data_IF_184980701935
#
_entry.id   IF_184980701935
#
_cell.length_a   1.000
_cell.length_b   1.000
_cell.length_c   1.000
_cell.angle_alpha   90.00
_cell.angle_beta   90.00
_cell.angle_gamma   90.00
#
_symmetry.space_group_name_H-M   'P 1'
#
loop_
_entity.id
_entity.type
_entity.pdbx_description
1 polymer ?
2 polymer ?
3 non-polymer ?
4 water ?
#
loop_
_entity_poly.entity_id
_entity_poly.type
_entity_poly.pdbx_seq_one_letter_code
_entity_poly.pdbx_strand_id
2 'polyribonucleotide' 'UCCAGUAGGAACACUAUACUACUGGAUAAUCAAAGACAAAUCUGCCCGAAGGGCUUGAGAACAUACCCAUUGCACUCCGGGUAUGCAGAGGUGGCAGCCUCCGGUGGGUUAAAACCCAACGUUCUCAACAAUAGUG(A23)' ?
#
# COMPACT_ATOMS: atom_id res chain seq x y z
N UNK A 6 -2.06 -23.53 -3.94
CA UNK A 6 -2.04 -23.88 -2.52
C UNK A 6 -0.76 -23.37 -1.86
N UNK A 7 -0.81 -23.13 -0.54
CA UNK A 7 0.30 -22.58 0.24
C UNK A 7 1.66 -23.18 -0.10
N UNK A 8 2.72 -22.44 0.21
CA UNK A 8 4.08 -22.86 -0.10
C UNK A 8 5.10 -22.08 0.73
N UNK A 9 6.11 -22.78 1.25
CA UNK A 9 7.15 -22.16 2.06
C UNK A 9 7.69 -20.88 1.42
N UNK A 10 7.77 -20.87 0.10
CA UNK A 10 8.36 -19.76 -0.63
C UNK A 10 7.30 -18.90 -1.30
N UNK A 11 7.38 -17.59 -1.09
CA UNK A 11 6.45 -16.65 -1.71
C UNK A 11 7.10 -15.93 -2.89
N UNK A 12 6.33 -15.70 -3.94
CA UNK A 12 6.82 -15.00 -5.12
C UNK A 12 6.35 -13.56 -5.11
N UNK A 13 7.28 -12.63 -5.22
CA UNK A 13 6.96 -11.21 -5.23
C UNK A 13 7.44 -10.57 -6.52
N UNK A 14 6.60 -9.71 -7.10
CA UNK A 14 7.00 -8.92 -8.26
C UNK A 14 6.48 -7.49 -8.18
N UNK A 15 6.59 -6.76 -9.28
CA UNK A 15 6.26 -5.34 -9.29
C UNK A 15 7.20 -4.57 -8.35
N UNK A 16 8.41 -5.07 -8.20
CA UNK A 16 9.41 -4.44 -7.35
C UNK A 16 10.16 -3.35 -8.09
N UNK A 17 10.54 -2.29 -7.38
CA UNK A 17 11.31 -1.21 -7.97
C UNK A 17 12.62 -1.73 -8.55
N UNK A 18 12.66 -1.90 -9.87
CA UNK A 18 13.78 -2.52 -10.55
C UNK A 18 15.07 -1.72 -10.41
N UNK A 19 14.94 -0.46 -10.02
CA UNK A 19 16.09 0.43 -9.92
C UNK A 19 16.91 0.18 -8.66
N UNK A 20 16.41 -0.68 -7.78
CA UNK A 20 17.06 -0.97 -6.52
C UNK A 20 18.17 -2.01 -6.64
N UNK A 21 19.32 -1.73 -6.04
CA UNK A 21 20.46 -2.64 -6.09
C UNK A 21 20.14 -3.97 -5.43
N UNK A 22 20.76 -5.04 -5.92
CA UNK A 22 20.51 -6.38 -5.42
C UNK A 22 20.76 -6.46 -3.91
N UNK A 23 21.87 -5.89 -3.47
CA UNK A 23 22.24 -5.91 -2.06
C UNK A 23 21.13 -5.30 -1.19
N UNK A 24 20.79 -4.04 -1.47
CA UNK A 24 19.79 -3.33 -0.70
C UNK A 24 18.48 -4.08 -0.65
N UNK A 25 17.98 -4.46 -1.83
CA UNK A 25 16.74 -5.20 -1.95
C UNK A 25 16.73 -6.41 -1.02
N UNK A 26 17.84 -7.12 -0.98
CA UNK A 26 17.99 -8.29 -0.13
C UNK A 26 17.71 -7.98 1.34
N UNK A 27 18.47 -7.05 1.91
CA UNK A 27 18.34 -6.74 3.32
C UNK A 27 17.02 -6.06 3.66
N UNK A 28 16.53 -5.21 2.76
CA UNK A 28 15.26 -4.53 2.96
C UNK A 28 14.11 -5.51 3.03
N UNK A 29 14.11 -6.49 2.13
CA UNK A 29 13.08 -7.52 2.13
C UNK A 29 13.11 -8.34 3.41
N UNK A 30 14.31 -8.78 3.80
CA UNK A 30 14.46 -9.56 5.01
C UNK A 30 13.99 -8.77 6.23
N UNK A 31 14.20 -7.46 6.17
CA UNK A 31 13.86 -6.58 7.29
C UNK A 31 12.35 -6.53 7.56
N UNK A 32 11.56 -6.54 6.48
CA UNK A 32 10.12 -6.38 6.63
C UNK A 32 9.39 -7.71 6.74
N UNK A 33 10.05 -8.80 6.38
CA UNK A 33 9.43 -10.12 6.41
C UNK A 33 9.85 -10.96 7.62
N UNK A 34 10.95 -10.59 8.26
CA UNK A 34 11.44 -11.33 9.41
C UNK A 34 10.40 -11.46 10.51
N UNK A 35 9.55 -10.44 10.65
CA UNK A 35 8.56 -10.42 11.72
C UNK A 35 7.52 -11.52 11.54
N UNK A 36 7.63 -12.27 10.45
CA UNK A 36 6.67 -13.31 10.13
C UNK A 36 7.19 -14.72 10.43
N UNK A 37 8.48 -14.81 10.76
CA UNK A 37 9.06 -16.09 11.09
C UNK A 37 10.45 -16.28 10.54
N UNK A 38 10.94 -17.50 10.58
CA UNK A 38 12.28 -17.83 10.12
C UNK A 38 12.39 -17.70 8.61
N UNK A 39 13.56 -17.26 8.15
CA UNK A 39 13.81 -17.12 6.72
C UNK A 39 15.10 -17.83 6.31
N UNK A 40 14.94 -18.97 5.65
CA UNK A 40 16.09 -19.76 5.22
C UNK A 40 16.95 -19.00 4.23
N UNK A 41 16.31 -18.46 3.19
CA UNK A 41 17.00 -17.64 2.21
C UNK A 41 16.00 -16.84 1.37
N UNK A 42 16.52 -15.91 0.59
CA UNK A 42 15.68 -15.06 -0.23
C UNK A 42 16.36 -14.72 -1.56
N UNK A 43 15.91 -15.36 -2.63
CA UNK A 43 16.56 -15.24 -3.94
C UNK A 43 16.13 -14.00 -4.71
N UNK A 44 17.12 -13.27 -5.24
CA UNK A 44 16.86 -12.07 -6.01
C UNK A 44 17.85 -11.93 -7.16
N UNK A 45 17.34 -11.87 -8.38
CA UNK A 45 18.20 -11.67 -9.55
C UNK A 45 17.78 -10.43 -10.32
N UNK A 46 18.75 -9.80 -10.98
CA UNK A 46 18.45 -8.63 -11.81
C UNK A 46 18.65 -8.95 -13.28
N UNK A 47 18.44 -10.21 -13.65
CA UNK A 47 18.47 -10.63 -15.04
C UNK A 47 17.44 -9.86 -15.84
N UNK A 48 17.36 -10.13 -17.13
CA UNK A 48 16.33 -9.54 -17.96
C UNK A 48 15.00 -10.19 -17.62
N UNK A 49 15.07 -11.38 -17.06
CA UNK A 49 13.89 -12.21 -16.86
C UNK A 49 13.47 -12.24 -15.40
N UNK A 50 14.40 -11.94 -14.50
CA UNK A 50 14.15 -12.10 -13.08
C UNK A 50 14.09 -10.80 -12.28
N UNK A 51 14.31 -9.67 -12.94
CA UNK A 51 14.28 -8.39 -12.25
C UNK A 51 12.87 -8.03 -11.81
N UNK A 52 12.77 -7.09 -10.87
CA UNK A 52 11.50 -6.67 -10.32
C UNK A 52 10.80 -7.81 -9.61
N UNK A 53 11.55 -8.88 -9.33
CA UNK A 53 10.98 -10.06 -8.68
C UNK A 53 11.87 -10.54 -7.54
N UNK A 54 11.29 -11.32 -6.63
CA UNK A 54 12.04 -11.86 -5.51
C UNK A 54 11.33 -13.08 -4.92
N UNK A 55 12.13 -14.06 -4.49
CA UNK A 55 11.60 -15.25 -3.84
C UNK A 55 12.06 -15.29 -2.38
N UNK A 56 11.10 -15.31 -1.46
CA UNK A 56 11.40 -15.36 -0.04
C UNK A 56 11.05 -16.73 0.52
N UNK A 57 12.02 -17.37 1.18
CA UNK A 57 11.81 -18.71 1.70
C UNK A 57 11.73 -18.74 3.23
N UNK A 58 10.57 -19.14 3.74
CA UNK A 58 10.38 -19.30 5.17
C UNK A 58 10.55 -20.78 5.54
N UNK A 59 10.88 -21.03 6.81
CA UNK A 59 11.04 -22.40 7.28
C UNK A 59 9.69 -23.04 7.58
N UNK A 60 8.69 -22.21 7.85
CA UNK A 60 7.34 -22.69 8.13
C UNK A 60 6.37 -22.26 7.04
N UNK A 61 5.41 -23.12 6.72
CA UNK A 61 4.42 -22.84 5.69
C UNK A 61 3.47 -21.74 6.14
N UNK A 62 3.11 -21.76 7.43
CA UNK A 62 2.21 -20.77 7.98
C UNK A 62 2.83 -19.38 7.93
N UNK A 63 4.13 -19.31 8.18
CA UNK A 63 4.84 -18.04 8.11
C UNK A 63 4.62 -17.36 6.77
N UNK A 64 4.77 -18.13 5.70
CA UNK A 64 4.59 -17.61 4.35
C UNK A 64 3.17 -17.11 4.15
N UNK A 65 2.20 -17.88 4.63
CA UNK A 65 0.79 -17.51 4.52
C UNK A 65 0.53 -16.19 5.23
N UNK A 66 0.99 -16.10 6.47
CA UNK A 66 0.81 -14.90 7.26
C UNK A 66 1.48 -13.69 6.63
N UNK A 67 2.58 -13.94 5.92
CA UNK A 67 3.33 -12.87 5.25
C UNK A 67 2.65 -12.43 3.96
N UNK A 68 2.16 -13.41 3.20
CA UNK A 68 1.47 -13.14 1.95
C UNK A 68 0.23 -12.29 2.19
N UNK A 69 -0.42 -12.51 3.33
CA UNK A 69 -1.70 -11.88 3.63
C UNK A 69 -1.56 -10.44 4.12
N UNK A 70 -0.78 -10.23 5.18
CA UNK A 70 -0.70 -8.92 5.81
C UNK A 70 0.28 -7.99 5.12
N UNK A 71 0.97 -8.49 4.11
CA UNK A 71 1.97 -7.69 3.40
C UNK A 71 1.57 -7.39 1.96
N UNK A 72 0.60 -8.12 1.45
CA UNK A 72 0.11 -7.89 0.09
C UNK A 72 -0.21 -6.42 -0.13
N UNK A 73 0.38 -5.83 -1.17
CA UNK A 73 0.13 -4.44 -1.51
C UNK A 73 1.05 -3.45 -0.83
N UNK A 74 1.79 -3.92 0.19
CA UNK A 74 2.72 -3.07 0.92
C UNK A 74 3.53 -2.19 -0.01
N UNK A 75 3.61 -0.88 0.31
CA UNK A 75 4.38 0.10 -0.48
C UNK A 75 5.87 -0.08 -0.30
N UNK A 76 6.45 -1.04 -1.01
CA UNK A 76 7.88 -1.32 -0.89
C UNK A 76 8.66 -0.50 -1.92
N UNK A 77 9.51 0.39 -1.42
CA UNK A 77 10.29 1.27 -2.28
C UNK A 77 9.40 2.00 -3.27
N UNK A 78 8.27 2.50 -2.77
CA UNK A 78 7.34 3.30 -3.56
C UNK A 78 6.65 2.47 -4.65
N UNK A 79 6.39 1.21 -4.35
CA UNK A 79 5.69 0.32 -5.27
C UNK A 79 4.93 -0.76 -4.53
N UNK A 80 3.63 -0.91 -4.86
CA UNK A 80 2.79 -1.95 -4.25
C UNK A 80 3.33 -3.36 -4.53
N UNK A 81 3.63 -4.12 -3.48
CA UNK A 81 4.05 -5.50 -3.62
C UNK A 81 2.92 -6.38 -4.16
N UNK A 82 3.30 -7.43 -4.90
CA UNK A 82 2.32 -8.39 -5.40
C UNK A 82 2.75 -9.79 -5.00
N UNK A 83 2.35 -10.20 -3.80
CA UNK A 83 2.82 -11.47 -3.29
C UNK A 83 1.89 -12.61 -3.71
N UNK A 84 2.49 -13.71 -4.16
CA UNK A 84 1.76 -14.92 -4.49
C UNK A 84 2.56 -16.09 -3.96
N UNK A 85 1.97 -17.28 -3.99
CA UNK A 85 2.70 -18.49 -3.63
C UNK A 85 3.56 -18.91 -4.80
N UNK A 86 4.74 -19.46 -4.52
CA UNK A 86 5.58 -20.01 -5.57
C UNK A 86 4.89 -21.25 -6.15
N UNK A 87 4.92 -21.38 -7.47
CA UNK A 87 4.23 -22.48 -8.14
C UNK A 87 4.90 -23.83 -7.88
N UNK A 88 6.16 -23.80 -7.46
CA UNK A 88 6.90 -25.02 -7.14
C UNK A 88 7.81 -24.82 -5.94
N UNK A 89 8.09 -25.92 -5.24
CA UNK A 89 8.96 -25.87 -4.07
C UNK A 89 10.40 -25.48 -4.45
N UNK A 90 11.09 -24.83 -3.54
CA UNK A 90 12.47 -24.40 -3.78
C UNK A 90 13.44 -25.56 -3.58
N UNK A 91 14.60 -25.46 -4.20
CA UNK A 91 15.62 -26.51 -4.11
C UNK A 91 16.05 -26.78 -2.67
N UNK A 92 16.20 -25.70 -1.91
CA UNK A 92 16.63 -25.81 -0.51
C UNK A 92 15.65 -26.64 0.31
N UNK A 93 14.39 -26.63 -0.09
CA UNK A 93 13.34 -27.32 0.65
C UNK A 93 13.09 -28.73 0.09
N UNK A 94 13.11 -28.85 -1.23
CA UNK A 94 12.96 -30.15 -1.88
C UNK A 94 14.06 -31.09 -1.40
N UNK A 95 15.28 -30.57 -1.31
CA UNK A 95 16.42 -31.34 -0.83
C UNK A 95 16.58 -31.18 0.68
N UNK A 96 15.44 -31.23 1.39
CA UNK A 96 15.44 -31.10 2.85
C UNK A 96 14.36 -31.99 3.45
N UNK A 97 13.26 -32.15 2.71
CA UNK A 97 12.15 -32.96 3.16
C UNK A 97 11.38 -33.53 1.96
N UNK C 5 0.33 19.41 14.01
CA UNK C 5 -0.90 19.40 13.23
C UNK C 5 -2.03 18.72 14.00
N UNK C 6 -3.14 19.45 14.15
CA UNK C 6 -4.29 18.95 14.91
C UNK C 6 -5.41 18.47 13.99
N UNK C 7 -6.22 17.52 14.48
CA UNK C 7 -7.31 16.87 13.75
C UNK C 7 -8.23 17.84 13.01
N UNK C 8 -8.92 17.34 11.99
CA UNK C 8 -9.81 18.15 11.17
C UNK C 8 -10.79 17.27 10.38
N UNK C 9 -12.05 17.68 10.34
CA UNK C 9 -13.08 16.95 9.61
C UNK C 9 -12.63 16.52 8.21
N UNK C 10 -11.83 17.37 7.57
CA UNK C 10 -11.40 17.13 6.20
C UNK C 10 -9.95 16.68 6.12
N UNK C 11 -9.71 15.59 5.41
CA UNK C 11 -8.35 15.09 5.23
C UNK C 11 -7.82 15.43 3.85
N UNK C 12 -6.53 15.76 3.78
CA UNK C 12 -5.89 16.09 2.52
C UNK C 12 -5.08 14.91 2.02
N UNK C 13 -5.34 14.51 0.78
CA UNK C 13 -4.63 13.39 0.16
C UNK C 13 -3.92 13.83 -1.09
N UNK C 14 -2.69 13.37 -1.28
CA UNK C 14 -1.97 13.61 -2.51
C UNK C 14 -1.17 12.38 -2.94
N UNK C 15 -0.30 12.55 -3.94
CA UNK C 15 0.40 11.43 -4.54
C UNK C 15 -0.58 10.48 -5.22
N UNK C 16 -1.69 11.04 -5.71
CA UNK C 16 -2.72 10.25 -6.37
C UNK C 16 -2.40 10.08 -7.85
N UNK C 17 -2.77 8.92 -8.41
CA UNK C 17 -2.56 8.67 -9.82
C UNK C 17 -3.28 9.72 -10.68
N UNK C 18 -2.51 10.68 -11.18
CA UNK C 18 -3.07 11.83 -11.89
C UNK C 18 -3.79 11.44 -13.18
N UNK C 19 -3.53 10.23 -13.66
CA UNK C 19 -4.09 9.76 -14.92
C UNK C 19 -5.55 9.33 -14.77
N UNK C 20 -6.04 9.32 -13.54
CA UNK C 20 -7.40 8.86 -13.26
C UNK C 20 -8.44 9.98 -13.47
N UNK C 21 -9.53 9.64 -14.17
CA UNK C 21 -10.59 10.59 -14.43
C UNK C 21 -11.23 11.10 -13.14
N UNK C 22 -11.69 12.34 -13.16
CA UNK C 22 -12.29 12.96 -11.99
C UNK C 22 -13.46 12.13 -11.46
N UNK C 23 -14.32 11.67 -12.36
CA UNK C 23 -15.48 10.87 -11.97
C UNK C 23 -15.07 9.63 -11.19
N UNK C 24 -14.24 8.79 -11.82
CA UNK C 24 -13.80 7.54 -11.21
C UNK C 24 -13.17 7.79 -9.84
N UNK C 25 -12.20 8.69 -9.81
CA UNK C 25 -11.50 9.04 -8.57
C UNK C 25 -12.49 9.35 -7.46
N UNK C 26 -13.53 10.10 -7.79
CA UNK C 26 -14.57 10.47 -6.84
C UNK C 26 -15.20 9.26 -6.17
N UNK C 27 -15.78 8.38 -6.98
CA UNK C 27 -16.50 7.22 -6.45
C UNK C 27 -15.56 6.20 -5.79
N UNK C 28 -14.38 6.03 -6.37
CA UNK C 28 -13.39 5.11 -5.80
C UNK C 28 -12.96 5.54 -4.40
N UNK C 29 -12.72 6.84 -4.24
CA UNK C 29 -12.34 7.36 -2.94
C UNK C 29 -13.46 7.17 -1.92
N UNK C 30 -14.67 7.53 -2.31
CA UNK C 30 -15.82 7.37 -1.41
C UNK C 30 -16.01 5.91 -1.03
N UNK C 31 -15.68 5.02 -1.95
CA UNK C 31 -15.87 3.58 -1.73
C UNK C 31 -14.97 3.04 -0.63
N UNK C 32 -13.74 3.54 -0.54
CA UNK C 32 -12.79 3.01 0.41
C UNK C 32 -12.79 3.77 1.74
N UNK C 33 -13.39 4.95 1.75
CA UNK C 33 -13.41 5.76 2.96
C UNK C 33 -14.75 5.72 3.70
N UNK C 34 -15.80 5.28 3.01
CA UNK C 34 -17.13 5.21 3.60
C UNK C 34 -17.15 4.39 4.88
N UNK C 35 -16.31 3.35 4.93
CA UNK C 35 -16.30 2.44 6.06
C UNK C 35 -15.82 3.14 7.34
N UNK C 36 -15.46 4.41 7.22
CA UNK C 36 -14.94 5.17 8.35
C UNK C 36 -15.96 6.13 8.94
N UNK C 37 -17.09 6.28 8.27
CA UNK C 37 -18.14 7.16 8.75
C UNK C 37 -18.82 7.96 7.65
N UNK C 38 -19.60 8.95 8.06
CA UNK C 38 -20.35 9.79 7.14
C UNK C 38 -19.42 10.67 6.32
N UNK C 39 -19.78 10.89 5.04
CA UNK C 39 -18.99 11.75 4.17
C UNK C 39 -19.86 12.82 3.53
N UNK C 40 -19.71 14.06 4.00
CA UNK C 40 -20.50 15.16 3.49
C UNK C 40 -20.20 15.41 2.01
N UNK C 41 -18.92 15.52 1.68
CA UNK C 41 -18.50 15.70 0.31
C UNK C 41 -17.00 15.41 0.16
N UNK C 42 -16.55 15.33 -1.09
CA UNK C 42 -15.15 15.03 -1.37
C UNK C 42 -14.68 15.78 -2.62
N UNK C 43 -13.89 16.83 -2.40
CA UNK C 43 -13.47 17.71 -3.49
C UNK C 43 -12.27 17.17 -4.26
N UNK C 44 -12.36 17.20 -5.59
CA UNK C 44 -11.29 16.73 -6.45
C UNK C 44 -11.21 17.56 -7.72
N UNK C 45 -10.05 18.19 -7.95
CA UNK C 45 -9.83 18.97 -9.15
C UNK C 45 -8.63 18.45 -9.93
N UNK C 46 -8.67 18.61 -11.24
CA UNK C 46 -7.55 18.20 -12.08
C UNK C 46 -6.85 19.41 -12.68
N UNK C 47 -6.89 20.53 -11.96
CA UNK C 47 -6.16 21.73 -12.36
C UNK C 47 -4.68 21.42 -12.46
N UNK C 48 -3.90 22.44 -12.81
CA UNK C 48 -2.45 22.29 -12.80
C UNK C 48 -1.95 22.26 -11.37
N UNK C 49 -2.77 22.82 -10.48
CA UNK C 49 -2.35 23.02 -9.10
C UNK C 49 -3.00 22.02 -8.16
N UNK C 50 -4.12 21.44 -8.58
CA UNK C 50 -4.92 20.61 -7.69
C UNK C 50 -4.95 19.12 -8.05
N UNK C 51 -4.31 18.76 -9.15
CA UNK C 51 -4.30 17.36 -9.56
C UNK C 51 -3.48 16.50 -8.61
N UNK C 52 -3.69 15.19 -8.69
CA UNK C 52 -3.02 14.26 -7.81
C UNK C 52 -3.38 14.49 -6.35
N UNK C 53 -4.42 15.27 -6.12
CA UNK C 53 -4.84 15.60 -4.77
C UNK C 53 -6.35 15.44 -4.60
N UNK C 54 -6.78 15.32 -3.35
CA UNK C 54 -8.21 15.19 -3.05
C UNK C 54 -8.50 15.55 -1.60
N UNK C 55 -9.65 16.19 -1.39
CA UNK C 55 -10.09 16.53 -0.04
C UNK C 55 -11.35 15.76 0.31
N UNK C 56 -11.28 14.96 1.37
CA UNK C 56 -12.41 14.18 1.82
C UNK C 56 -12.98 14.75 3.11
N UNK C 57 -14.29 15.03 3.10
CA UNK C 57 -14.94 15.65 4.25
C UNK C 57 -15.85 14.69 5.00
N UNK C 58 -15.51 14.41 6.25
CA UNK C 58 -16.35 13.59 7.11
C UNK C 58 -17.21 14.48 8.00
N UNK C 59 -18.32 13.94 8.49
CA UNK C 59 -19.19 14.69 9.38
C UNK C 59 -18.66 14.67 10.81
N UNK C 60 -17.86 13.65 11.13
CA UNK C 60 -17.27 13.54 12.45
C UNK C 60 -15.75 13.69 12.39
N UNK C 61 -15.17 14.31 13.41
CA UNK C 61 -13.73 14.54 13.47
C UNK C 61 -12.99 13.22 13.69
N UNK C 62 -13.57 12.35 14.50
CA UNK C 62 -12.96 11.06 14.79
C UNK C 62 -12.90 10.20 13.52
N UNK C 63 -13.93 10.29 12.70
CA UNK C 63 -13.98 9.54 11.45
C UNK C 63 -12.73 9.84 10.62
N UNK C 64 -12.40 11.13 10.49
CA UNK C 64 -11.25 11.54 9.72
C UNK C 64 -9.96 10.99 10.32
N UNK C 65 -9.85 11.04 11.64
CA UNK C 65 -8.68 10.52 12.33
C UNK C 65 -8.51 9.03 12.07
N UNK C 66 -9.60 8.28 12.25
CA UNK C 66 -9.58 6.84 12.02
C UNK C 66 -9.23 6.51 10.57
N UNK C 67 -9.62 7.38 9.65
CA UNK C 67 -9.37 7.17 8.23
C UNK C 67 -7.92 7.52 7.87
N UNK C 68 -7.43 8.61 8.44
CA UNK C 68 -6.06 9.05 8.22
C UNK C 68 -5.06 7.99 8.68
N UNK C 69 -5.42 7.28 9.75
CA UNK C 69 -4.51 6.34 10.39
C UNK C 69 -4.44 4.99 9.67
N UNK C 70 -5.58 4.35 9.48
CA UNK C 70 -5.62 3.00 8.94
C UNK C 70 -5.54 2.95 7.42
N UNK C 71 -5.54 4.12 6.79
CA UNK C 71 -5.51 4.19 5.33
C UNK C 71 -4.21 4.79 4.80
N UNK C 72 -3.44 5.44 5.67
CA UNK C 72 -2.16 6.02 5.28
C UNK C 72 -1.31 4.99 4.54
N UNK C 73 -0.86 5.35 3.34
CA UNK C 73 -0.01 4.47 2.55
C UNK C 73 -0.76 3.52 1.64
N UNK C 74 -2.07 3.39 1.86
CA UNK C 74 -2.91 2.50 1.05
C UNK C 74 -2.58 2.61 -0.43
N UNK C 75 -2.41 1.47 -1.11
CA UNK C 75 -2.11 1.41 -2.54
C UNK C 75 -3.32 1.77 -3.38
N UNK C 76 -3.59 3.06 -3.53
CA UNK C 76 -4.74 3.50 -4.31
C UNK C 76 -4.36 3.72 -5.77
N UNK C 77 -4.97 2.93 -6.65
CA UNK C 77 -4.66 3.01 -8.07
C UNK C 77 -3.16 2.89 -8.33
N UNK C 78 -2.54 1.95 -7.62
CA UNK C 78 -1.11 1.65 -7.79
C UNK C 78 -0.22 2.80 -7.32
N UNK C 79 -0.65 3.49 -6.27
CA UNK C 79 0.13 4.57 -5.69
C UNK C 79 -0.18 4.74 -4.20
N UNK C 80 0.87 4.76 -3.37
CA UNK C 80 0.71 4.96 -1.92
C UNK C 80 0.06 6.30 -1.60
N UNK C 81 -1.07 6.26 -0.89
CA UNK C 81 -1.74 7.48 -0.46
C UNK C 81 -0.91 8.22 0.60
N UNK C 82 -1.05 9.54 0.64
CA UNK C 82 -0.38 10.35 1.65
C UNK C 82 -1.40 11.23 2.33
N UNK C 83 -2.01 10.71 3.37
CA UNK C 83 -3.10 11.44 4.01
C UNK C 83 -2.57 12.32 5.13
N UNK C 84 -3.06 13.56 5.16
CA UNK C 84 -2.75 14.50 6.22
C UNK C 84 -4.04 15.22 6.59
N UNK C 85 -4.00 15.99 7.66
CA UNK C 85 -5.14 16.81 8.02
C UNK C 85 -5.13 18.07 7.17
N UNK C 86 -6.30 18.56 6.80
CA UNK C 86 -6.41 19.83 6.09
C UNK C 86 -5.97 20.95 7.03
N UNK C 87 -5.19 21.89 6.50
CA UNK C 87 -4.65 22.98 7.30
C UNK C 87 -5.74 23.96 7.75
N UNK C 88 -6.88 23.95 7.05
CA UNK C 88 -7.99 24.83 7.40
C UNK C 88 -9.33 24.12 7.19
N UNK C 89 -10.33 24.55 7.94
CA UNK C 89 -11.67 23.97 7.83
C UNK C 89 -12.28 24.26 6.46
N UNK C 90 -13.13 23.34 6.00
CA UNK C 90 -13.79 23.50 4.71
C UNK C 90 -14.99 24.43 4.80
N UNK C 91 -15.36 25.02 3.68
CA UNK C 91 -16.47 25.97 3.63
C UNK C 91 -17.78 25.35 4.12
N UNK C 92 -18.01 24.11 3.72
CA UNK C 92 -19.23 23.39 4.11
C UNK C 92 -19.36 23.28 5.63
N UNK C 93 -18.22 23.23 6.31
CA UNK C 93 -18.20 23.06 7.76
C UNK C 93 -18.14 24.39 8.50
N UNK C 94 -17.35 25.32 7.98
CA UNK C 94 -17.27 26.66 8.56
C UNK C 94 -18.64 27.31 8.55
N UNK C 95 -19.37 27.13 7.46
CA UNK C 95 -20.74 27.65 7.34
C UNK C 95 -21.75 26.62 7.80
N UNK C 96 -21.44 25.95 8.91
CA UNK C 96 -22.32 24.93 9.48
C UNK C 96 -22.25 24.97 11.00
N UNK C 97 -21.07 25.31 11.52
CA UNK C 97 -20.86 25.39 12.95
C UNK C 97 -19.75 26.39 13.28
X LIG E 1 20.92 -14.36 -3.77
X LIG F 1 60.56 -0.30 2.92
X LIG G 1 57.85 5.94 -18.66
X LIG H 1 38.12 3.38 -7.89
X LIG I 1 53.32 -9.78 -5.07
X LIG J 1 65.59 -1.14 -15.96
X LIG K 1 47.95 -13.24 -0.49
X LIG L 1 41.96 -5.02 2.20
X LIG M 1 41.42 3.75 8.86
X LIG N 1 54.14 -17.23 -0.22
X LIG O 1 62.52 13.65 -9.44
X LIG P 1 49.76 23.75 -17.20
X LIG Q 1 35.11 1.85 -21.51
X LIG R 1 30.41 13.20 25.13
X LIG S 1 57.66 -4.28 -6.66
X LIG T 1 7.14 -18.95 -17.79
X LIG U 1 24.04 -3.60 -19.54
X LIG V 1 42.92 -1.71 -19.55
X LIG W 1 1.37 -13.18 -14.78
X LIG X 1 53.52 -3.12 -7.88
X LIG Y 1 61.37 4.80 -1.09
X LIG Z 1 -43.98 16.28 -37.12
X LIG AA 1 -27.41 25.41 -49.31
X LIG BA 1 -19.05 13.59 -30.95
X LIG CA 1 -35.59 26.01 -29.79
X LIG DA 1 -36.46 31.06 -47.05
X LIG EA 1 -34.81 23.04 -22.10
X LIG FA 1 -31.19 13.58 -23.20
X LIG GA 1 -32.72 4.47 -25.60
X LIG HA 1 -40.90 28.73 -23.34
X LIG IA 1 -34.45 15.71 -53.46
X LIG JA 1 -18.36 11.02 -56.25
X LIG KA 1 -39.53 7.11 -17.73
X LIG LA 1 -37.57 26.66 -40.84
#
# INVERSE_FOLDING_TARGET
AVPETRPNHTIYINNLNEKIKKDELKKSLHAIFSRFGQILDILVSRSLKMRGQAFVIFKEVSSATNALRSMQGFPFYDKPMRIQYAKTDSDIIAKMK
AVPETRPNHTIYINNLNEKIKKDELKKSLHAIFSRFGQILDILVSRSLKMRGQAFVIFKEVSSATNALRSMQGFPFYDKPMRIQYAKTDSDIIAKMK
MG MG
MG MG
MG MG
MG MG
MG MG
MG MG
MG MG
MG MG
MG MG
MG MG
MG MG
MG MG
MG MG
MG MG
MG MG
MG MG
MG MG
MG MG
MG MG
MG MG
MG MG
MG MG
MG MG
MG MG
MG MG
MG MG
MG MG
MG MG
MG MG
MG MG
MG MG
MG MG
MG MG
MG MG
#
